data_IF_514630604205
#
_entry.id   IF_514630604205
#
_cell.length_a   1.000
_cell.length_b   1.000
_cell.length_c   1.000
_cell.angle_alpha   90.00
_cell.angle_beta   90.00
_cell.angle_gamma   90.00
#
_symmetry.space_group_name_H-M   'P 1'
#
loop_
_entity.id
_entity.type
_entity.pdbx_description
1 polymer ?
#
# COMPACT_ATOMS: atom_id res chain seq x y z
N UNK A 1 4.29 -15.02 -14.34
CA UNK A 1 4.41 -14.11 -13.60
C UNK A 1 5.39 -14.64 -11.92
N UNK A 2 4.88 -15.32 -11.41
CA UNK A 2 5.37 -15.90 -10.21
C UNK A 2 6.28 -16.84 -10.46
N UNK A 3 6.45 -17.41 -11.65
CA UNK A 3 7.66 -18.55 -11.60
C UNK A 3 9.24 -17.45 -12.31
N UNK A 4 8.72 -16.29 -12.91
CA UNK A 4 10.06 -15.34 -13.10
C UNK A 4 10.40 -14.41 -11.98
N UNK A 5 9.22 -14.22 -11.21
CA UNK A 5 9.56 -13.32 -9.80
C UNK A 5 10.70 -14.42 -9.23
N UNK A 6 10.40 -15.48 -9.17
CA UNK A 6 10.89 -16.71 -8.10
C UNK A 6 12.67 -16.71 -8.61
N UNK A 7 12.47 -16.76 -10.38
CA UNK A 7 14.33 -17.21 -10.71
C UNK A 7 14.52 -15.75 -10.32
N UNK A 8 14.14 -14.59 -10.50
CA UNK A 8 14.62 -13.12 -10.61
C UNK A 8 15.23 -13.24 -8.79
N UNK A 9 14.86 -13.61 -8.02
CA UNK A 9 14.88 -13.50 -6.62
C UNK A 9 15.92 -14.47 -6.18
N UNK A 10 16.36 -15.70 -7.03
CA UNK A 10 16.96 -16.48 -6.83
C UNK A 10 18.29 -15.95 -7.00
N UNK A 11 18.68 -15.35 -8.15
CA UNK A 11 20.32 -14.44 -8.53
C UNK A 11 20.26 -12.98 -7.90
N UNK A 12 18.80 -11.82 -7.63
CA UNK A 12 19.52 -10.76 -7.03
C UNK A 12 18.58 -10.54 -5.79
N UNK A 13 17.72 -11.26 -5.79
CA UNK A 13 17.01 -11.26 -4.31
C UNK A 13 17.81 -11.34 -3.34
N UNK A 14 17.15 -11.00 -2.10
CA UNK A 14 17.19 -11.69 -0.83
C UNK A 14 16.24 -11.68 0.25
N UNK A 15 16.60 -13.20 0.84
CA UNK A 15 15.54 -14.14 1.65
C UNK A 15 16.13 -14.51 2.59
N UNK A 16 15.64 -13.49 4.16
CA UNK A 16 16.46 -14.08 5.81
C UNK A 16 15.77 -13.46 6.40
N UNK A 17 15.65 -14.41 7.70
CA UNK A 17 15.36 -13.97 8.64
C UNK A 17 16.47 -13.34 9.55
N UNK A 18 15.99 -12.41 10.67
CA UNK A 18 16.63 -11.36 10.98
C UNK A 18 16.41 -11.41 12.28
N UNK A 19 16.40 -12.69 13.36
CA UNK A 19 16.29 -12.54 14.57
C UNK A 19 16.67 -11.49 15.48
N UNK A 20 17.59 -10.37 15.07
CA UNK A 20 17.26 -9.53 16.10
C UNK A 20 16.55 -8.15 16.14
N UNK A 21 15.61 -7.91 14.95
CA UNK A 21 14.54 -7.44 14.68
C UNK A 21 13.19 -8.50 14.77
N UNK A 22 13.32 -9.55 14.66
CA UNK A 22 12.01 -10.44 14.86
C UNK A 22 11.46 -9.90 13.56
N UNK A 23 12.36 -10.41 11.92
CA UNK A 23 11.33 -9.79 10.97
C UNK A 23 11.54 -10.31 9.77
N UNK A 24 11.08 -10.77 8.93
CA UNK A 24 11.78 -11.07 7.48
C UNK A 24 12.28 -9.97 6.65
N UNK A 25 13.10 -10.00 5.99
CA UNK A 25 13.67 -9.79 5.00
C UNK A 25 14.02 -9.78 3.64
N UNK A 26 12.65 -9.29 3.08
CA UNK A 26 12.70 -9.95 1.58
C UNK A 26 12.83 -8.52 0.68
N UNK A 27 13.89 -8.44 -0.26
CA UNK A 27 14.04 -7.29 -1.20
C UNK A 27 14.86 -7.72 -2.59
N UNK A 28 14.99 -7.35 -3.33
CA UNK A 28 15.56 -7.32 -4.84
C UNK A 28 16.41 -6.02 -4.80
N UNK A 29 17.69 -5.83 -5.60
CA UNK A 29 18.29 -5.05 -5.40
C UNK A 29 18.91 -5.07 -6.80
N UNK A 30 18.97 -3.74 -7.45
CA UNK A 30 18.87 -3.78 -9.30
C UNK A 30 19.61 -1.77 -9.42
N UNK A 31 20.31 -1.78 -10.37
CA UNK A 31 21.33 -0.42 -10.80
C UNK A 31 19.93 0.13 -11.69
N UNK A 32 18.77 -0.54 -12.14
CA UNK A 32 18.06 -0.53 -13.08
C UNK A 32 16.85 0.23 -12.56
N UNK A 33 16.70 1.52 -12.65
CA UNK A 33 15.17 1.80 -12.06
C UNK A 33 13.84 1.38 -12.57
N UNK A 34 14.08 1.74 -13.85
CA UNK A 34 12.75 0.88 -14.76
C UNK A 34 12.59 -0.92 -14.50
N UNK A 35 13.91 -1.26 -14.38
CA UNK A 35 13.40 -2.82 -13.92
C UNK A 35 12.85 -2.95 -12.53
N UNK A 36 12.99 -1.93 -11.79
CA UNK A 36 12.69 -2.32 -10.37
C UNK A 36 11.07 -1.51 -10.22
N UNK A 37 10.96 -0.93 -10.92
CA UNK A 37 9.53 -0.46 -10.98
C UNK A 37 8.17 -1.35 -11.66
N UNK A 38 9.20 -2.00 -12.58
CA UNK A 38 8.20 -3.03 -13.79
C UNK A 38 8.31 -4.43 -12.98
N UNK A 39 8.89 -4.71 -11.58
CA UNK A 39 9.39 -5.43 -10.90
C UNK A 39 8.12 -5.15 -9.66
N UNK A 40 7.97 -3.79 -9.35
CA UNK A 40 6.68 -3.36 -8.65
C UNK A 40 5.49 -3.71 -8.87
N UNK A 41 5.49 -3.29 -10.38
CA UNK A 41 4.24 -3.64 -11.13
C UNK A 41 3.75 -4.81 -10.80
N UNK A 42 4.75 -6.01 -10.96
CA UNK A 42 4.32 -7.65 -11.36
C UNK A 42 3.97 -7.53 -9.75
N UNK A 43 4.70 -7.47 -8.48
CA UNK A 43 4.38 -7.93 -7.35
C UNK A 43 2.87 -7.38 -6.72
N UNK A 44 2.64 -6.04 -7.42
CA UNK A 44 1.35 -5.47 -7.34
C UNK A 44 -0.01 -6.07 -7.80
N UNK A 45 0.39 -6.51 -9.03
CA UNK A 45 -0.74 -7.66 -9.67
C UNK A 45 -0.77 -9.36 -8.58
N UNK A 46 0.26 -9.47 -7.96
CA UNK A 46 0.25 -10.57 -7.06
C UNK A 46 -0.52 -9.98 -5.67
N UNK A 47 -1.25 -8.44 -5.76
CA UNK A 47 -1.54 -8.25 -4.40
C UNK A 47 -0.08 -8.32 -3.75
N UNK A 48 1.04 -7.91 -3.46
CA UNK A 48 2.00 -7.95 -2.79
C UNK A 48 2.82 -6.26 -2.61
N UNK A 49 2.52 -5.54 -1.52
CA UNK A 49 2.86 -4.40 -1.48
C UNK A 49 4.70 -4.34 -1.51
N UNK A 50 5.24 -3.89 -2.27
CA UNK A 50 6.72 -3.21 -2.17
C UNK A 50 6.94 -1.83 -2.41
N UNK A 51 8.10 -1.69 -1.50
CA UNK A 51 8.14 0.15 -1.73
C UNK A 51 10.04 -0.12 -2.00
N UNK A 52 10.18 0.55 -3.09
CA UNK A 52 11.55 1.04 -3.74
C UNK A 52 12.25 2.42 -3.14
N UNK A 53 13.25 2.30 -2.71
CA UNK A 53 13.89 3.59 -2.26
C UNK A 53 15.58 3.41 -3.10
N UNK A 54 15.58 4.46 -3.15
CA UNK A 54 17.59 4.97 -3.51
C UNK A 54 18.38 4.55 -2.52
N UNK A 55 19.40 4.09 -2.70
CA UNK A 55 20.72 3.81 -1.89
C UNK A 55 21.96 4.22 -2.59
N UNK A 56 22.08 5.30 -2.74
CA UNK A 56 23.45 6.05 -2.67
C UNK A 56 24.63 4.66 -2.43
N UNK A 57 25.89 5.12 -3.36
CA UNK A 57 26.94 4.10 -3.17
C UNK A 57 27.75 4.98 -3.35
N UNK A 58 28.07 6.00 -2.84
CA UNK A 58 29.05 7.05 -3.18
C UNK A 58 30.09 6.85 -4.88
N UNK A 59 30.87 6.30 -4.90
CA UNK A 59 31.16 6.54 -6.05
C UNK A 59 31.00 5.43 -7.21
N UNK A 60 30.36 4.48 -6.78
CA UNK A 60 29.44 3.63 -7.89
C UNK A 60 28.04 3.95 -8.10
N UNK A 61 27.22 3.37 -9.33
CA UNK A 61 26.10 3.62 -9.75
C UNK A 61 25.24 2.93 -8.50
N UNK A 62 24.28 4.17 -7.71
CA UNK A 62 23.45 3.72 -6.92
C UNK A 62 22.28 2.53 -7.25
N UNK A 63 22.18 1.84 -6.62
CA UNK A 63 20.97 0.77 -5.93
C UNK A 63 20.23 1.20 -5.98
N UNK A 64 18.99 0.89 -6.60
CA UNK A 64 17.44 0.41 -6.01
C UNK A 64 16.83 -0.55 -5.05
N UNK A 65 16.58 -0.09 -3.87
CA UNK A 65 16.19 -1.37 -2.71
C UNK A 65 14.64 -1.40 -2.99
N UNK A 66 14.19 -2.23 -3.83
CA UNK A 66 13.03 -3.01 -3.75
C UNK A 66 12.62 -4.10 -2.41
N UNK A 67 11.65 -3.53 -1.58
CA UNK A 67 11.32 -3.57 -0.36
C UNK A 67 9.79 -4.86 0.18
N UNK A 68 9.81 -6.17 0.21
CA UNK A 68 8.49 -6.39 0.40
C UNK A 68 8.45 -6.24 2.10
N UNK A 69 7.49 -5.38 2.48
CA UNK A 69 7.78 -5.63 4.02
C UNK A 69 5.98 -5.51 4.72
N UNK A 70 5.99 -6.14 5.89
CA UNK A 70 4.56 -6.30 6.23
C UNK A 70 4.73 -7.42 6.41
N UNK A 71 3.89 -8.02 7.12
CA UNK A 71 3.59 -9.39 7.69
C UNK A 71 2.40 -10.31 5.98
N UNK A 72 1.86 -9.47 6.13
CA UNK A 72 1.09 -9.47 4.95
C UNK A 72 1.11 -9.94 3.47
N UNK A 73 2.57 -8.77 2.91
CA UNK A 73 2.83 -9.08 2.07
C UNK A 73 3.90 -10.22 2.19
N UNK A 74 4.60 -10.36 3.04
CA UNK A 74 5.89 -11.04 3.14
C UNK A 74 5.15 -12.54 3.06
N UNK A 75 4.01 -13.02 3.62
CA UNK A 75 3.81 -14.30 3.60
C UNK A 75 3.02 -14.48 1.69
N UNK A 76 2.53 -13.38 1.53
CA UNK A 76 2.06 -13.96 0.31
C UNK A 76 2.84 -13.83 -0.98
N UNK A 77 3.93 -13.16 -0.53
CA UNK A 77 5.42 -13.59 -1.33
C UNK A 77 5.84 -15.04 -1.09
N UNK A 78 6.04 -15.83 0.02
CA UNK A 78 6.37 -16.78 0.28
C UNK A 78 5.65 -17.66 -0.42
N UNK A 79 4.74 -17.44 -0.29
CA UNK A 79 3.30 -18.61 -0.80
C UNK A 79 3.15 -18.38 -2.40
N UNK A 80 3.43 -17.43 -2.88
CA UNK A 80 2.71 -17.12 -4.47
C UNK A 80 4.04 -17.30 -5.58
N UNK A 81 5.06 -16.31 -5.09
CA UNK A 81 6.25 -16.29 -5.38
C UNK A 81 7.72 -17.74 -4.92
N UNK A 82 7.59 -17.64 -3.66
CA UNK A 82 8.48 -18.59 -3.01
C UNK A 82 9.88 -18.30 -3.41
N UNK A 83 10.47 -18.94 -3.17
CA UNK A 83 12.13 -19.37 -3.40
C UNK A 83 12.94 -20.38 -4.07
N UNK A 84 14.16 -20.41 -4.97
CA UNK A 84 14.24 -21.60 -5.32
C UNK A 84 15.80 -21.80 -4.84
N UNK A 85 16.47 -22.83 -4.92
CA UNK A 85 17.57 -23.17 -4.82
C UNK A 85 18.06 -23.16 -2.96
N UNK A 86 19.17 -21.96 -2.78
CA UNK A 86 19.51 -22.46 -1.58
C UNK A 86 18.95 -20.92 -0.45
N UNK A 87 18.08 -20.34 -1.35
CA UNK A 87 17.12 -19.47 -0.53
C UNK A 87 15.69 -19.88 -0.49
N UNK A 88 15.36 -21.27 -0.79
CA UNK A 88 14.24 -22.19 -0.59
C UNK A 88 14.22 -21.98 0.91
N UNK A 89 15.44 -22.62 1.61
CA UNK A 89 15.44 -23.25 2.88
C UNK A 89 15.15 -21.54 3.63
N UNK A 90 15.59 -20.61 3.36
CA UNK A 90 15.87 -19.02 3.98
C UNK A 90 14.16 -18.83 3.99
N UNK A 91 13.56 -18.84 2.77
CA UNK A 91 12.35 -18.79 2.93
C UNK A 91 11.47 -19.45 3.81
N UNK A 92 11.58 -20.73 3.83
CA UNK A 92 10.78 -21.80 5.39
C UNK A 92 10.85 -21.42 6.19
N UNK A 93 12.45 -20.98 6.83
CA UNK A 93 12.77 -19.99 8.26
C UNK A 93 11.49 -18.68 8.46
N UNK A 94 11.69 -17.87 7.25
CA UNK A 94 11.24 -16.56 7.06
C UNK A 94 9.56 -17.11 7.82
N UNK A 95 8.92 -18.14 6.98
CA UNK A 95 7.65 -18.53 6.47
C UNK A 95 7.63 -18.87 7.67
N UNK A 96 7.92 -19.54 8.83
CA UNK A 96 7.98 -20.64 9.88
C UNK A 96 7.64 -19.21 11.31
N UNK A 97 9.13 -18.27 11.19
CA UNK A 97 8.91 -17.42 12.13
C UNK A 97 7.99 -16.30 12.17
N UNK A 98 7.03 -16.29 10.22
CA UNK A 98 6.06 -15.12 10.48
C UNK A 98 4.67 -16.00 10.89
N UNK A 99 4.67 -17.02 11.27
CA UNK A 99 3.01 -17.43 11.41
C UNK A 99 2.76 -16.88 12.76
N UNK A 100 3.80 -16.91 14.00
CA UNK A 100 3.20 -16.63 15.24
C UNK A 100 3.26 -14.85 15.05
N UNK A 101 3.38 -14.30 14.37
CA UNK A 101 3.14 -12.87 13.96
C UNK A 101 2.29 -11.84 13.60
N UNK A 102 1.55 -11.40 14.46
CA UNK A 102 0.58 -10.78 13.85
C UNK A 102 0.84 -9.19 13.25
N UNK A 103 -0.38 -9.16 11.72
CA UNK A 103 0.39 -8.13 11.07
C UNK A 103 0.12 -6.74 11.09
N UNK A 104 0.92 -5.72 11.70
CA UNK A 104 0.89 -4.94 11.64
C UNK A 104 -0.37 -3.86 10.95
N UNK A 105 -1.47 -3.61 11.74
CA UNK A 105 -2.21 -2.58 10.63
C UNK A 105 -2.17 -1.52 10.38
N UNK A 106 -0.81 -1.07 11.35
CA UNK A 106 -1.16 0.83 11.15
C UNK A 106 -0.15 1.29 9.50
N UNK A 107 0.27 -0.24 8.81
CA UNK A 107 0.83 0.09 7.31
C UNK A 107 -0.25 0.62 6.11
N UNK A 108 -1.18 -0.28 6.62
CA UNK A 108 -2.79 0.09 5.71
C UNK A 108 -3.34 0.64 6.29
N UNK A 109 -3.38 2.20 6.18
CA UNK A 109 -4.11 3.13 6.86
C UNK A 109 -5.01 3.67 5.57
N UNK A 110 -6.24 4.53 6.20
CA UNK A 110 -7.10 5.24 6.03
C UNK A 110 -6.14 6.96 6.28
N UNK A 111 -6.44 7.70 5.42
CA UNK A 111 -5.95 9.04 5.70
C UNK A 111 -6.88 9.62 6.42
N UNK A 112 -6.23 9.97 8.01
CA UNK A 112 -6.30 10.98 9.11
C UNK A 112 -7.48 11.73 8.22
N UNK A 113 -7.71 12.38 7.46
CA UNK A 113 -8.79 13.15 6.91
C UNK A 113 -10.14 12.34 6.97
N UNK A 114 -10.42 11.24 6.81
CA UNK A 114 -11.35 10.24 7.26
C UNK A 114 -12.19 10.63 8.27
N UNK A 115 -11.63 10.92 9.80
CA UNK A 115 -12.09 11.49 10.74
C UNK A 115 -12.81 12.38 10.80
N UNK A 116 -12.99 13.56 9.88
CA UNK A 116 -13.62 14.46 9.71
C UNK A 116 -15.29 14.25 8.94
N UNK A 117 -15.52 13.17 8.19
CA UNK A 117 -16.26 12.37 7.77
C UNK A 117 -17.09 11.38 8.94
N UNK A 118 -16.54 10.71 10.09
CA UNK A 118 -16.91 10.12 10.91
C UNK A 118 -17.33 10.76 12.10
N UNK A 119 -16.65 12.02 12.25
CA UNK A 119 -17.12 13.43 13.02
C UNK A 119 -18.47 13.96 12.94
N UNK A 120 -18.99 13.97 11.81
CA UNK A 120 -20.08 14.46 11.15
C UNK A 120 -20.89 13.96 11.28
N UNK A 121 -20.82 11.98 10.54
CA UNK A 121 -21.50 11.05 11.07
C UNK A 121 -22.24 10.58 12.60
N UNK A 122 -21.09 11.16 13.56
CA UNK A 122 -21.58 11.50 14.91
C UNK A 122 -22.41 12.21 15.35
N UNK A 123 -21.99 13.25 14.35
CA UNK A 123 -23.28 14.66 14.91
C UNK A 123 -24.43 14.33 14.47
N UNK A 124 -24.57 13.44 13.66
CA UNK A 124 -26.08 13.43 12.70
C UNK A 124 -26.62 12.47 13.73
N UNK A 125 -25.92 11.06 14.12
CA UNK A 125 -26.15 10.44 15.09
C UNK A 125 -26.64 10.72 16.81
N UNK A 126 -25.99 12.31 16.52
CA UNK A 126 -26.72 12.16 17.89
C UNK A 126 -25.76 11.78 19.38
N UNK A 127 -24.63 11.29 18.64
CA UNK A 127 -23.57 10.28 19.57
C UNK A 127 -22.77 10.90 19.97
N UNK A 128 -22.47 11.31 21.40
CA UNK A 128 -21.49 11.83 21.48
C UNK A 128 -19.61 11.00 21.61
N UNK A 129 -18.77 12.23 21.72
CA UNK A 129 -17.31 11.07 21.75
C UNK A 129 -16.90 10.62 22.32
N UNK A 130 -17.53 10.69 23.80
CA UNK A 130 -17.54 9.43 24.69
C UNK A 130 -17.91 8.09 24.89
N UNK A 131 -19.52 8.41 24.46
CA UNK A 131 -20.03 7.10 23.71
C UNK A 131 -19.78 6.44 22.53
N UNK A 132 -19.31 6.80 21.72
CA UNK A 132 -18.25 6.57 20.39
C UNK A 132 -17.35 5.72 21.11
N UNK A 133 -16.17 6.43 21.86
CA UNK A 133 -14.84 6.00 22.60
C UNK A 133 -15.31 4.33 23.02
N UNK A 134 -16.38 4.75 23.85
CA UNK A 134 -16.42 3.30 24.25
C UNK A 134 -17.15 2.11 23.43
N UNK A 135 -18.34 2.69 22.43
CA UNK A 135 -18.41 1.48 21.52
C UNK A 135 -17.66 0.83 20.92
N UNK A 136 -16.17 1.74 20.55
CA UNK A 136 -14.89 1.60 20.68
C UNK A 136 -14.08 0.93 20.96
N UNK A 137 -14.40 0.43 21.90
CA UNK A 137 -13.88 -0.31 23.18
C UNK A 137 -12.39 0.36 23.07
N UNK A 138 -12.22 1.70 23.01
CA UNK A 138 -11.08 2.73 23.42
C UNK A 138 -11.16 3.28 24.73
N UNK A 139 -9.69 3.98 25.45
CA UNK A 139 -9.87 4.56 26.52
C UNK A 139 -10.50 6.03 25.49
N UNK A 140 -11.53 6.80 26.76
CA UNK A 140 -11.39 7.86 26.26
C UNK A 140 -10.69 9.04 26.14
N UNK A 141 -9.30 9.38 25.94
CA UNK A 141 -8.49 10.21 26.09
C UNK A 141 -8.93 11.55 25.14
N UNK A 142 -9.67 12.03 25.08
CA UNK A 142 -10.01 13.42 24.19
C UNK A 142 -9.75 13.61 22.79
N UNK A 143 -9.03 14.18 22.24
CA UNK A 143 -8.38 14.14 21.04
C UNK A 143 -7.56 13.13 20.26
N UNK A 144 -7.12 12.68 21.22
CA UNK A 144 -6.24 11.30 20.71
C UNK A 144 -6.62 10.29 19.79
N UNK A 145 -7.99 10.11 19.69
CA UNK A 145 -7.97 8.91 18.84
C UNK A 145 -8.18 9.74 17.12
N UNK A 146 -8.21 11.04 17.36
CA UNK A 146 -8.34 11.82 15.93
C UNK A 146 -7.33 12.23 15.27
N UNK A 147 -6.11 12.35 16.24
CA UNK A 147 -4.48 12.77 15.73
C UNK A 147 -3.97 12.26 14.75
N UNK A 148 -4.11 10.14 14.85
CA UNK A 148 -3.38 9.45 13.98
C UNK A 148 -4.78 9.00 12.48
N UNK A 149 -3.89 8.54 11.59
CA UNK A 149 -4.71 8.24 10.11
C UNK A 149 -4.70 6.71 11.42
N UNK A 150 -6.47 6.21 10.46
CA UNK A 150 -7.01 4.83 11.31
C UNK A 150 -6.10 3.48 10.68
N UNK A 151 -6.49 2.40 11.44
CA UNK A 151 -5.95 1.40 10.37
C UNK A 151 -7.67 0.91 9.82
N UNK A 152 -7.33 -0.44 8.73
CA UNK A 152 -8.52 -0.29 8.45
C UNK A 152 -9.81 -0.68 9.21
N UNK A 153 -8.71 -2.24 9.88
CA UNK A 153 -9.94 -2.74 11.04
C UNK A 153 -10.68 -1.61 12.45
N UNK A 154 -9.57 -0.61 12.76
CA UNK A 154 -10.40 0.54 13.13
C UNK A 154 -11.34 1.11 12.56
N UNK A 155 -11.32 1.55 11.58
CA UNK A 155 -12.41 2.39 10.42
C UNK A 155 -13.41 1.75 10.76
N UNK A 156 -13.30 0.18 10.02
CA UNK A 156 -14.31 -1.11 10.22
C UNK A 156 -15.02 -1.20 11.17
N UNK A 157 -14.64 -1.01 12.74
CA UNK A 157 -15.13 -1.02 13.57
C UNK A 157 -15.80 -0.01 13.45
N UNK A 158 -15.55 1.36 13.38
CA UNK A 158 -16.29 2.69 13.49
C UNK A 158 -17.42 2.99 12.24
N UNK A 159 -17.08 2.43 11.16
CA UNK A 159 -18.22 2.27 10.33
C UNK A 159 -19.59 1.41 10.72
N UNK A 160 -19.14 0.22 10.98
CA UNK A 160 -20.25 -1.10 12.37
C UNK A 160 -20.99 -0.03 12.98
N UNK A 161 -19.95 0.75 13.75
CA UNK A 161 -20.80 1.42 14.85
C UNK A 161 -21.80 2.03 14.24
N UNK A 162 -21.42 3.14 13.42
CA UNK A 162 -22.48 4.37 12.42
C UNK A 162 -23.35 3.82 11.58
N UNK A 163 -23.20 2.51 11.12
CA UNK A 163 -24.07 1.66 10.26
C UNK A 163 -23.96 2.32 8.97
N UNK A 164 -22.43 2.88 8.80
CA UNK A 164 -21.70 3.51 7.45
C UNK A 164 -21.27 3.09 6.31
N UNK A 165 -22.22 2.54 5.42
CA UNK A 165 -21.00 1.59 4.30
C UNK A 165 -20.34 2.63 3.64
N UNK A 166 -20.22 3.56 3.41
CA UNK A 166 -19.10 4.47 2.44
C UNK A 166 -18.28 4.55 3.33
N UNK A 167 -17.91 4.70 4.87
CA UNK A 167 -16.90 4.54 5.52
C UNK A 167 -16.73 2.78 5.32
N UNK A 168 -17.60 1.75 5.44
CA UNK A 168 -17.18 0.56 5.21
C UNK A 168 -16.75 -0.09 4.32
N UNK A 169 -16.48 0.25 2.44
CA UNK A 169 -16.38 0.21 2.06
C UNK A 169 -14.87 1.23 1.70
N UNK A 170 -14.39 1.95 2.33
CA UNK A 170 -13.17 2.44 2.34
C UNK A 170 -11.91 1.48 2.91
N UNK A 171 -13.05 0.48 3.71
CA UNK A 171 -11.62 -0.25 4.58
C UNK A 171 -12.09 -1.90 3.69
N UNK A 172 -12.67 -2.09 2.56
CA UNK A 172 -12.47 -3.39 2.22
C UNK A 172 -12.18 -3.12 0.61
N UNK A 173 -11.65 -1.87 0.21
CA UNK A 173 -11.14 -1.69 -0.97
C UNK A 173 -9.41 -2.78 -1.30
N UNK A 174 -9.53 -3.00 -2.25
CA UNK A 174 -7.77 -3.21 -2.32
C UNK A 174 -7.12 -2.01 -3.03
N UNK A 175 -7.11 -0.81 -2.62
CA UNK A 175 -6.65 0.40 -2.52
C UNK A 175 -5.05 0.82 -1.39
N UNK A 176 -3.95 1.26 -2.05
CA UNK A 176 -3.19 1.86 -1.12
C UNK A 176 -3.03 2.81 -0.93
N UNK A 177 -3.56 3.95 0.06
CA UNK A 177 -2.80 5.36 0.64
C UNK A 177 -1.51 5.40 1.06
N UNK A 178 -0.89 5.73 -0.19
CA UNK A 178 0.43 6.18 -0.13
C UNK A 178 0.65 8.30 -0.36
N UNK A 179 1.54 8.47 0.86
CA UNK A 179 2.03 10.41 1.01
C UNK A 179 2.34 10.55 -0.12
N UNK A 180 2.31 11.67 -1.09
CA UNK A 180 2.89 12.48 -1.90
C UNK A 180 4.19 13.03 -0.53
N UNK A 181 5.34 13.01 -1.40
CA UNK A 181 6.72 13.17 -0.91
C UNK A 181 7.23 14.14 -1.47
N UNK A 182 6.96 14.55 -2.74
CA UNK A 182 7.49 15.33 -3.54
C UNK A 182 6.34 15.87 -5.08
N UNK A 183 6.69 17.46 -5.61
CA UNK A 183 6.16 17.66 -6.67
C UNK A 183 7.05 18.14 -7.50
N UNK A 184 7.51 18.27 -8.55
CA UNK A 184 8.64 18.91 -9.17
C UNK A 184 7.69 19.29 -10.52
N UNK A 185 7.99 20.16 -10.88
CA UNK A 185 7.76 20.16 -12.64
C UNK A 185 8.52 19.73 -13.42
N UNK A 186 8.38 19.11 -14.44
CA UNK A 186 9.39 18.64 -15.53
C UNK A 186 9.54 19.17 -17.15
N UNK A 187 8.74 20.05 -16.84
CA UNK A 187 8.48 21.34 -18.34
C UNK A 187 7.04 20.99 -19.36
N UNK A 188 7.19 21.22 -19.89
CA UNK A 188 6.34 20.93 -21.43
C UNK A 188 6.28 19.09 -21.62
N UNK A 189 5.29 18.50 -21.75
CA UNK A 189 5.57 17.21 -22.24
C UNK A 189 3.97 17.19 -22.95
N UNK A 190 4.53 16.07 -23.91
CA UNK A 190 3.11 15.39 -24.55
C UNK A 190 2.13 15.00 -23.25
N UNK A 191 0.73 14.86 -23.61
CA UNK A 191 0.05 14.05 -22.36
C UNK A 191 -0.61 13.34 -23.19
N UNK A 192 -1.42 12.41 -22.70
CA UNK A 192 -2.19 11.41 -23.05
C UNK A 192 -3.45 11.22 -22.36
N UNK A 193 -4.54 11.46 -22.66
CA UNK A 193 -6.14 10.98 -21.65
C UNK A 193 -6.30 9.64 -22.20
N UNK A 194 -6.50 9.01 -21.15
CA UNK A 194 -7.30 7.58 -21.04
C UNK A 194 -9.37 7.41 -20.56
N UNK A 195 -9.66 7.32 -21.69
CA UNK A 195 -11.18 7.39 -21.50
C UNK A 195 -11.27 5.20 -21.97
N UNK A 196 -12.36 5.18 -20.31
CA UNK A 196 -12.90 3.72 -20.80
C UNK A 196 -14.40 3.55 -20.08
N UNK A 197 -15.13 2.97 -20.98
CA UNK A 197 -16.40 2.82 -20.67
C UNK A 197 -16.52 1.72 -19.83
N UNK A 198 -17.56 2.94 -18.63
CA UNK A 198 -17.47 2.40 -17.56
C UNK A 198 -16.77 2.67 -16.47
N UNK A 199 -15.44 2.75 -16.71
CA UNK A 199 -14.45 3.64 -15.58
C UNK A 199 -14.43 4.99 -15.09
N UNK A 200 -14.74 5.63 -14.09
CA UNK A 200 -14.49 6.78 -13.78
C UNK A 200 -12.58 6.81 -12.97
N UNK A 201 -12.06 5.57 -13.27
CA UNK A 201 -10.84 6.01 -12.99
C UNK A 201 -9.47 4.40 -13.72
N UNK A 202 -8.36 5.01 -13.97
CA UNK A 202 -7.80 4.26 -14.34
C UNK A 202 -6.46 3.43 -13.83
N UNK A 203 -6.00 2.56 -13.95
CA UNK A 203 -4.52 2.87 -13.38
C UNK A 203 -3.28 2.81 -13.86
N UNK A 204 -2.46 4.08 -13.79
CA UNK A 204 -1.47 4.42 -14.28
C UNK A 204 -0.17 4.74 -13.64
N UNK A 205 0.85 3.58 -14.02
CA UNK A 205 2.18 3.49 -13.01
C UNK A 205 1.88 2.53 -11.79
N UNK A 206 0.64 2.22 -11.29
CA UNK A 206 0.56 1.43 -10.46
C UNK A 206 -0.58 2.85 -9.12
N UNK A 207 -1.15 3.84 -9.81
CA UNK A 207 -1.40 4.38 -9.33
C UNK A 207 -3.07 5.03 -10.05
N UNK A 208 -4.09 4.76 -8.79
CA UNK A 208 -5.82 5.64 -9.33
C UNK A 208 -5.17 6.46 -9.89
N UNK A 209 -6.11 6.97 -10.92
CA UNK A 209 -5.82 8.83 -11.78
C UNK A 209 -7.47 8.44 -12.16
N UNK A 210 -7.96 9.92 -12.46
CA UNK A 210 -8.73 10.13 -12.88
C UNK A 210 -9.42 9.72 -14.27
N UNK A 211 -10.35 8.73 -14.89
CA UNK A 211 -10.32 9.06 -16.03
C UNK A 211 -11.25 10.03 -17.23
N UNK A 212 -10.77 10.98 -18.57
CA UNK A 212 -11.58 12.01 -18.77
C UNK A 212 -13.36 11.53 -19.18
N UNK A 213 -13.69 11.73 -19.05
CA UNK A 213 -15.32 11.87 -19.10
C UNK A 213 -15.50 12.62 -20.58
N UNK A 214 -15.77 11.87 -21.61
CA UNK A 214 -15.91 11.90 -22.93
C UNK A 214 -16.89 13.14 -23.46
N UNK A 215 -17.60 14.20 -21.94
CA UNK A 215 -17.94 15.55 -22.51
C UNK A 215 -17.12 16.61 -22.20
N UNK A 216 -16.30 15.72 -21.76
CA UNK A 216 -14.89 17.18 -21.71
C UNK A 216 -13.93 17.19 -22.50
N UNK A 217 -13.76 16.22 -23.28
CA UNK A 217 -12.67 15.91 -24.62
C UNK A 217 -13.02 16.95 -25.32
N UNK A 218 -13.84 17.67 -25.75
CA UNK A 218 -14.62 18.51 -26.46
C UNK A 218 -13.98 19.85 -25.97
N UNK A 219 -13.57 20.11 -25.38
CA UNK A 219 -13.25 21.61 -24.90
C UNK A 219 -11.94 22.25 -25.01
N UNK A 220 -10.70 21.64 -25.11
CA UNK A 220 -9.26 21.91 -25.15
C UNK A 220 -8.66 21.38 -26.31
N UNK A 221 -9.21 21.44 -27.49
CA UNK A 221 -8.16 21.87 -28.66
C UNK A 221 -8.96 23.01 -29.48
N UNK A 222 -8.29 24.26 -28.85
CA UNK A 222 -8.52 25.57 -29.16
C UNK A 222 -7.48 26.89 -28.81
N UNK A 223 -6.25 26.38 -29.48
CA UNK A 223 -5.09 27.03 -29.88
C UNK A 223 -4.00 26.62 -29.98
#
# INVERSE_FOLDING_TARGET
MALFLKHLWSTDGCIKWDAKAGQGRIYYASTSRQLTDDVRHLLLRLGIVSRAYRVPQGRYRDIWRLHVSGVSSQRRFLRLVDAHGAKYFDAREVQHNLEGIVANENVDTVPREVWYTVRQKLTDHKMTHRAFAEAMRTPFCGSTMWKHAPSRSRLHRAAAILDDRSLHDLTKNDLLWDKVVEITAIGQREVYEVTVDGADNVIANGIAVRAVDRSNAAGINSD
#
